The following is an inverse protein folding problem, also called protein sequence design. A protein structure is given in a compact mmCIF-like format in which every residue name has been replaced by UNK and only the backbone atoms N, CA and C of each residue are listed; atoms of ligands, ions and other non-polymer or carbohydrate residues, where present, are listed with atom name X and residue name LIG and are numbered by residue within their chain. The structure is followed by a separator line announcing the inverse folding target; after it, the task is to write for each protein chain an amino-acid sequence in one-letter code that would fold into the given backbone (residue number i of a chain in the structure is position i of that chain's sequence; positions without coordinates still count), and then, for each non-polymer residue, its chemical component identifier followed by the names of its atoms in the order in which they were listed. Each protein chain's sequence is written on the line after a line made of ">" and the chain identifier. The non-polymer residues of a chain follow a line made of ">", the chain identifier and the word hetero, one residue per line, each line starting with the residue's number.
data_IF_530730756694
#
_entry.id   IF_530730756694
#
_cell.length_a   1.000
_cell.length_b   1.000
_cell.length_c   1.000
_cell.angle_alpha   90.00
_cell.angle_beta   90.00
_cell.angle_gamma   90.00
#
_symmetry.space_group_name_H-M   'P 1'
#
loop_
_entity.id
_entity.type
_entity.pdbx_description
1 polymer ?
#
# COMPACT_ATOMS: atom_id res chain seq x y z
N UNK A 1 -37.45 -54.41 9.08
CA UNK A 1 -37.26 -53.06 8.94
C UNK A 1 -36.42 -52.18 8.62
N UNK A 2 -36.39 -51.78 7.41
CA UNK A 2 -35.27 -51.26 6.93
C UNK A 2 -35.23 -49.41 7.63
N UNK A 3 -34.39 -48.82 8.07
CA UNK A 3 -34.39 -47.85 8.06
C UNK A 3 -33.71 -46.98 7.27
N UNK A 4 -34.13 -46.07 6.42
CA UNK A 4 -33.91 -45.16 5.34
C UNK A 4 -33.21 -44.19 6.20
N UNK A 5 -31.70 -43.70 5.61
CA UNK A 5 -31.41 -42.44 6.36
C UNK A 5 -31.36 -41.48 5.63
N UNK A 6 -31.78 -40.16 6.07
CA UNK A 6 -32.16 -39.05 5.26
C UNK A 6 -30.89 -38.28 5.07
N UNK A 7 -30.45 -37.85 4.30
CA UNK A 7 -28.68 -37.22 4.38
C UNK A 7 -29.41 -35.90 4.34
N UNK A 8 -29.77 -35.10 5.58
CA UNK A 8 -29.85 -33.36 5.07
C UNK A 8 -28.58 -32.91 4.27
N UNK A 9 -28.59 -32.16 2.74
CA UNK A 9 -28.14 -31.70 2.15
C UNK A 9 -27.75 -30.42 2.55
N UNK A 10 -26.61 -29.62 3.14
CA UNK A 10 -26.51 -28.39 3.46
C UNK A 10 -26.32 -27.72 2.64
N UNK A 11 -27.24 -27.11 1.73
CA UNK A 11 -26.67 -25.82 0.58
C UNK A 11 -25.46 -24.59 1.56
N UNK A 12 -24.17 -24.92 1.05
CA UNK A 12 -23.75 -23.45 1.39
C UNK A 12 -24.23 -22.83 0.28
N UNK A 13 -24.30 -21.51 0.11
CA UNK A 13 -24.81 -20.63 -1.08
C UNK A 13 -23.33 -19.76 -0.31
N UNK A 14 -22.26 -19.81 -1.41
CA UNK A 14 -21.13 -19.18 -1.46
C UNK A 14 -21.93 -17.96 -1.97
N UNK A 15 -21.88 -16.49 -1.41
CA UNK A 15 -22.59 -14.94 -1.61
C UNK A 15 -21.20 -14.67 -2.03
N UNK A 16 -20.68 -14.41 -3.70
CA UNK A 16 -19.59 -13.68 -4.43
C UNK A 16 -19.56 -13.04 -3.73
N UNK A 17 -19.26 -12.28 -2.68
CA UNK A 17 -18.47 -10.87 -2.33
C UNK A 17 -17.94 -9.88 -3.83
N UNK A 18 -18.92 -9.13 -4.76
CA UNK A 18 -17.86 -8.44 -5.74
C UNK A 18 -16.43 -7.40 -5.47
N UNK A 19 -15.32 -8.49 -5.44
CA UNK A 19 -14.19 -7.08 -5.31
C UNK A 19 -14.89 -6.15 -6.22
N UNK A 20 -14.59 -4.54 -5.47
CA UNK A 20 -14.42 -3.22 -6.62
C UNK A 20 -13.74 -3.08 -7.18
N UNK A 21 -13.57 -2.87 -9.03
CA UNK A 21 -12.56 -2.75 -9.61
C UNK A 21 -11.41 -1.76 -8.72
N UNK A 22 -9.74 -2.01 -9.33
CA UNK A 22 -9.57 -1.35 -8.17
C UNK A 22 -9.50 0.50 -9.22
N UNK A 23 -9.27 1.58 -8.82
CA UNK A 23 -9.01 2.66 -9.36
C UNK A 23 -7.68 3.16 -9.26
N UNK A 24 -6.47 2.01 -9.10
CA UNK A 24 -4.55 2.54 -8.60
C UNK A 24 -4.75 2.43 -10.34
N UNK A 25 -4.13 3.61 -10.58
CA UNK A 25 -3.48 3.41 -12.06
C UNK A 25 -2.55 2.80 -12.55
N UNK A 26 -2.39 2.16 -13.61
CA UNK A 26 -1.39 1.34 -13.56
C UNK A 26 0.08 1.76 -14.08
N UNK A 27 1.10 1.08 -13.88
CA UNK A 27 2.52 1.70 -13.86
C UNK A 27 3.00 1.52 -15.34
N UNK A 28 2.69 0.79 -16.37
CA UNK A 28 2.76 1.08 -17.82
C UNK A 28 3.22 2.24 -18.18
N UNK A 29 2.73 3.26 -17.89
CA UNK A 29 3.43 4.62 -18.41
C UNK A 29 3.57 5.58 -17.25
N UNK A 30 4.18 5.27 -16.57
CA UNK A 30 4.77 6.09 -15.46
C UNK A 30 6.04 6.67 -16.06
N UNK A 31 6.62 7.64 -15.89
CA UNK A 31 6.05 8.77 -14.50
C UNK A 31 4.65 9.31 -15.23
N UNK A 32 3.98 9.24 -16.45
CA UNK A 32 3.21 10.09 -17.14
C UNK A 32 2.17 10.01 -16.20
N UNK A 33 1.09 11.33 -15.44
CA UNK A 33 0.38 12.00 -14.97
C UNK A 33 0.56 11.75 -13.67
N UNK A 34 1.63 11.20 -13.00
CA UNK A 34 2.31 11.64 -11.57
C UNK A 34 2.86 12.72 -11.16
N UNK A 35 2.80 13.17 -10.37
CA UNK A 35 3.22 14.66 -9.72
C UNK A 35 3.79 14.16 -8.17
N UNK A 36 5.10 15.12 -8.05
CA UNK A 36 5.67 14.59 -6.97
C UNK A 36 4.85 14.93 -5.24
N UNK A 37 5.15 14.36 -4.07
CA UNK A 37 4.78 14.23 -3.49
C UNK A 37 5.86 14.32 -2.43
N UNK A 38 5.51 15.69 -1.59
CA UNK A 38 6.02 15.82 -0.33
C UNK A 38 7.41 15.73 -1.08
N UNK A 39 8.77 14.88 -1.46
CA UNK A 39 9.49 15.13 -1.92
C UNK A 39 9.88 14.23 -3.10
N UNK A 40 10.66 15.12 -3.94
CA UNK A 40 10.55 14.11 -5.59
C UNK A 40 12.10 12.47 -4.84
N UNK A 41 11.56 11.44 -5.52
CA UNK A 41 12.08 10.55 -5.18
C UNK A 41 13.21 10.52 -6.03
N UNK A 42 14.42 9.90 -6.32
CA UNK A 42 15.49 10.06 -6.93
C UNK A 42 15.68 9.37 -8.29
N UNK A 43 14.60 8.62 -8.32
CA UNK A 43 13.67 7.58 -9.97
C UNK A 43 12.60 7.53 -9.03
N UNK A 44 11.83 7.58 -10.74
CA UNK A 44 10.45 6.81 -10.54
C UNK A 44 10.23 6.98 -12.09
N UNK A 45 10.25 5.68 -12.25
CA UNK A 45 10.01 4.99 -13.56
C UNK A 45 9.26 3.27 -13.52
N UNK A 46 9.26 2.79 -14.52
CA UNK A 46 8.82 1.62 -15.12
C UNK A 46 9.90 0.74 -15.30
N UNK A 47 10.02 -0.23 -14.52
CA UNK A 47 11.41 -0.96 -14.60
C UNK A 47 11.47 -2.08 -15.97
N UNK A 48 9.97 -2.39 -16.01
CA UNK A 48 9.88 -3.48 -17.65
C UNK A 48 9.38 -4.43 -16.56
N UNK A 49 10.15 -5.77 -17.24
CA UNK A 49 10.04 -6.83 -16.43
C UNK A 49 10.29 -7.44 -15.06
N UNK A 50 10.06 -7.56 -14.27
CA UNK A 50 10.49 -7.34 -12.96
C UNK A 50 10.01 -8.95 -11.85
N UNK A 51 11.01 -9.67 -11.37
CA UNK A 51 10.51 -10.74 -10.29
C UNK A 51 9.13 -11.37 -11.16
N UNK A 52 9.32 -11.57 -12.76
CA UNK A 52 8.03 -12.44 -13.07
C UNK A 52 7.23 -11.75 -13.70
N UNK A 53 7.52 -10.14 -13.44
CA UNK A 53 5.78 -9.12 -13.48
C UNK A 53 6.15 -8.23 -14.13
N UNK A 54 5.23 -8.02 -15.18
CA UNK A 54 5.61 -7.16 -16.31
C UNK A 54 5.03 -5.42 -15.26
N UNK A 55 5.37 -4.52 -16.07
CA UNK A 55 5.20 -2.86 -15.44
C UNK A 55 4.99 -2.09 -14.48
N UNK A 56 6.68 -2.87 -13.89
CA UNK A 56 6.61 -3.09 -12.38
C UNK A 56 7.46 -1.16 -12.29
N UNK A 57 6.82 -0.69 -11.33
CA UNK A 57 7.12 0.66 -10.72
C UNK A 57 8.36 0.20 -9.70
N UNK A 58 9.44 1.25 -10.23
CA UNK A 58 11.02 1.25 -9.40
C UNK A 58 10.93 2.62 -8.91
N UNK A 59 10.88 2.73 -7.35
CA UNK A 59 11.16 3.85 -6.86
C UNK A 59 12.45 3.79 -6.34
N UNK A 60 13.72 5.13 -6.49
CA UNK A 60 14.86 4.89 -6.10
C UNK A 60 15.10 6.17 -5.11
N UNK A 61 15.63 6.10 -3.90
CA UNK A 61 15.91 6.67 -2.83
C UNK A 61 17.62 7.01 -3.28
N UNK A 62 17.95 8.19 -2.64
CA UNK A 62 18.97 8.93 -2.05
C UNK A 62 19.75 9.42 -0.98
N UNK A 63 21.11 8.71 -0.40
CA UNK A 63 21.36 9.25 0.33
C UNK A 63 21.94 10.73 0.53
N UNK A 64 21.59 11.28 -0.82
CA UNK A 64 21.76 12.68 -1.34
C UNK A 64 21.09 13.19 -0.63
N UNK A 65 19.61 12.85 -0.88
CA UNK A 65 18.47 13.41 -0.26
C UNK A 65 17.86 13.33 0.79
N UNK A 66 18.66 12.81 2.14
CA UNK A 66 18.57 13.23 3.58
C UNK A 66 18.24 14.16 3.48
N UNK A 67 17.37 14.72 4.77
CA UNK A 67 17.25 15.43 5.25
C UNK A 67 18.60 16.92 5.38
N UNK A 68 19.80 16.38 5.32
CA UNK A 68 20.41 17.23 5.56
C UNK A 68 21.42 17.83 4.36
N UNK A 69 20.83 16.89 3.12
CA UNK A 69 21.58 16.87 1.83
C UNK A 69 20.16 17.51 0.84
N UNK A 70 19.27 17.66 1.18
CA UNK A 70 18.23 18.88 0.24
C UNK A 70 18.45 20.44 0.78
N UNK A 71 17.62 21.07 -0.71
CA UNK A 71 17.68 22.45 -0.36
C UNK A 71 17.53 23.35 1.10
N UNK A 72 16.99 24.79 1.58
CA UNK A 72 16.90 24.89 2.39
C UNK A 72 14.80 24.53 2.59
N UNK A 73 14.53 25.06 1.77
CA UNK A 73 13.31 24.54 1.52
C UNK A 73 12.25 23.26 2.21
N UNK A 74 13.11 22.14 1.89
CA UNK A 74 13.10 21.17 2.14
C UNK A 74 13.61 20.18 3.84
N UNK A 75 14.24 21.32 4.21
CA UNK A 75 15.08 21.08 5.77
C UNK A 75 13.82 20.51 6.73
N UNK A 76 13.05 19.74 6.71
CA UNK A 76 12.02 18.97 7.61
C UNK A 76 12.09 17.92 7.48
N UNK A 77 11.56 17.24 8.68
CA UNK A 77 11.13 15.59 8.46
C UNK A 77 9.90 15.07 7.86
N UNK A 78 9.09 15.95 7.54
CA UNK A 78 7.90 16.14 6.54
C UNK A 78 8.20 15.63 5.06
N UNK A 79 9.77 16.13 4.39
CA UNK A 79 10.17 15.54 3.56
C UNK A 79 10.78 13.92 3.05
N UNK A 80 11.12 13.56 4.60
CA UNK A 80 12.06 12.52 4.81
C UNK A 80 10.81 11.34 3.99
N UNK A 81 10.06 11.53 3.93
CA UNK A 81 9.03 10.29 2.74
C UNK A 81 9.04 11.25 1.29
N UNK A 82 9.63 10.50 0.39
CA UNK A 82 9.32 10.82 -0.47
C UNK A 82 8.86 9.83 -1.59
N UNK A 83 7.86 10.51 -2.67
CA UNK A 83 6.92 9.94 -3.58
C UNK A 83 6.47 10.52 -4.87
N UNK A 84 5.48 9.92 -4.95
CA UNK A 84 4.52 11.02 -6.24
C UNK A 84 2.80 10.35 -5.90
N UNK A 85 2.34 11.33 -6.53
CA UNK A 85 1.12 11.17 -6.04
C UNK A 85 0.29 11.22 -8.00
N UNK A 86 -1.28 10.25 -7.92
CA UNK A 86 -1.82 10.55 -9.10
C UNK A 86 -3.18 10.88 -8.84
N UNK A 87 -3.86 12.29 -9.38
CA UNK A 87 -4.90 12.53 -9.52
C UNK A 87 -5.92 11.07 -9.39
N UNK A 88 -7.07 11.09 -8.66
CA UNK A 88 -7.79 9.82 -8.61
C UNK A 88 -9.13 10.35 -8.20
N UNK A 89 -10.38 10.32 -8.96
CA UNK A 89 -12.05 10.38 -8.09
C UNK A 89 -12.63 8.93 -7.96
N UNK A 90 -12.81 9.28 -6.32
CA UNK A 90 -13.34 8.20 -5.90
C UNK A 90 -14.22 8.18 -4.66
N UNK A 91 -15.16 7.39 -4.28
CA UNK A 91 -16.09 7.40 -3.14
C UNK A 91 -16.26 6.22 -2.58
N UNK A 92 -17.17 6.23 -2.21
CA UNK A 92 -17.93 4.83 -1.17
C UNK A 92 -17.60 3.57 -2.46
N UNK A 93 -16.60 2.53 -2.00
CA UNK A 93 -16.25 1.43 -2.95
C UNK A 93 -15.47 1.23 -3.70
N UNK A 94 -14.88 3.01 -3.42
CA UNK A 94 -13.10 2.88 -4.21
C UNK A 94 -11.94 2.11 -3.42
N UNK A 95 -11.52 1.52 -4.26
CA UNK A 95 -10.05 0.26 -3.82
C UNK A 95 -9.08 0.85 -4.24
N UNK A 96 -8.01 1.14 -3.28
CA UNK A 96 -6.70 1.15 -4.14
C UNK A 96 -5.61 -0.07 -4.03
N UNK A 97 -5.01 -0.79 -4.72
CA UNK A 97 -4.29 -1.95 -4.71
C UNK A 97 -3.14 -1.91 -5.39
N UNK A 98 -1.79 -2.63 -4.85
CA UNK A 98 -0.90 -2.75 -5.50
C UNK A 98 0.14 -3.95 -4.75
N UNK A 99 1.18 -4.27 -5.74
CA UNK A 99 2.08 -5.54 -5.09
C UNK A 99 2.94 -4.53 -4.61
N UNK A 100 4.12 -5.52 -3.75
CA UNK A 100 5.07 -5.13 -3.53
C UNK A 100 6.45 -6.10 -3.63
N UNK A 101 6.75 -6.31 -4.03
CA UNK A 101 8.31 -7.52 -4.13
C UNK A 101 9.11 -6.80 -2.98
N UNK A 102 9.09 -7.97 -2.01
CA UNK A 102 10.05 -8.14 -0.64
C UNK A 102 11.13 -8.93 -0.88
N UNK A 103 12.13 -8.29 -1.17
CA UNK A 103 13.59 -9.27 -1.19
C UNK A 103 14.00 -9.54 0.09
N UNK A 104 14.63 -11.00 0.45
CA UNK A 104 14.84 -11.65 1.65
C UNK A 104 15.78 -10.57 2.47
N UNK A 105 16.88 -9.77 1.89
CA UNK A 105 17.95 -8.99 2.15
C UNK A 105 16.72 -7.59 2.85
N UNK A 106 15.99 -7.60 2.70
CA UNK A 106 14.94 -6.56 3.65
C UNK A 106 14.62 -6.87 5.01
N UNK A 107 14.97 -8.33 5.56
CA UNK A 107 14.76 -8.83 6.61
C UNK A 107 15.91 -8.63 7.46
N UNK A 108 17.11 -8.20 7.29
CA UNK A 108 18.10 -7.69 7.93
C UNK A 108 18.31 -6.33 7.68
N UNK A 109 18.23 -5.20 8.98
CA UNK A 109 18.49 -3.78 9.39
C UNK A 109 20.30 -3.47 9.04
N UNK A 110 20.93 -5.02 9.06
CA UNK A 110 22.58 -4.35 8.38
C UNK A 110 22.32 -3.86 7.26
N UNK A 111 21.71 -4.15 6.37
CA UNK A 111 21.31 -3.64 5.05
C UNK A 111 20.57 -2.36 4.72
N UNK A 112 20.18 -1.57 6.02
CA UNK A 112 19.60 -0.45 5.90
C UNK A 112 18.21 -0.37 6.32
N UNK A 113 17.52 0.55 6.74
CA UNK A 113 15.86 0.67 6.76
C UNK A 113 15.68 1.16 5.61
N UNK A 114 14.38 0.57 5.47
CA UNK A 114 13.29 -0.09 4.61
C UNK A 114 11.87 0.74 4.76
N UNK A 115 11.68 1.14 4.17
CA UNK A 115 9.91 1.34 4.20
C UNK A 115 9.53 1.91 2.84
N UNK A 116 8.30 1.48 2.87
CA UNK A 116 7.45 1.29 1.23
C UNK A 116 6.33 1.56 1.64
N UNK A 117 5.12 2.45 1.30
CA UNK A 117 4.03 2.20 1.38
C UNK A 117 3.19 2.86 0.33
N UNK A 118 1.57 1.89 0.22
CA UNK A 118 0.97 3.35 -0.62
C UNK A 118 0.07 3.79 0.52
N UNK A 119 -0.80 5.15 0.08
CA UNK A 119 -1.26 5.64 0.70
C UNK A 119 -2.26 6.70 -0.55
N UNK A 120 -3.76 6.30 0.08
CA UNK A 120 -4.04 7.49 -0.34
C UNK A 120 -4.73 8.56 0.03
N UNK A 121 -5.39 9.72 -0.42
CA UNK A 121 -6.00 10.98 0.13
C UNK A 121 -7.71 11.13 0.14
N UNK A 122 -7.90 11.00 1.21
CA UNK A 122 -9.64 11.38 1.41
C UNK A 122 -9.87 12.93 1.23
N UNK A 123 -11.10 13.61 0.95
CA UNK A 123 -11.32 14.59 0.94
C UNK A 123 -12.64 14.90 1.31
N UNK A 124 -13.15 16.18 1.87
CA UNK A 124 -14.18 16.47 2.45
C UNK A 124 -14.66 17.05 1.39
N UNK A 125 -16.83 16.99 1.81
CA UNK A 125 -17.74 17.63 0.59
C UNK A 125 -17.37 19.20 0.22
N UNK A 126 -15.96 19.62 1.12
CA UNK A 126 -15.35 21.33 0.96
C UNK A 126 -14.07 21.00 -0.27
N UNK A 127 -13.44 19.76 -0.66
CA UNK A 127 -12.37 19.59 -0.85
C UNK A 127 -11.02 19.67 -0.08
N UNK A 128 -11.57 19.69 1.32
CA UNK A 128 -10.44 19.75 2.30
C UNK A 128 -9.76 18.40 2.81
N UNK A 129 -8.56 18.30 2.66
CA UNK A 129 -8.24 16.67 2.80
C UNK A 129 -8.60 16.14 4.73
N UNK A 130 -9.68 14.99 5.10
CA UNK A 130 -9.94 14.63 5.81
C UNK A 130 -9.37 13.16 6.38
N UNK A 131 -8.40 12.67 5.23
CA UNK A 131 -7.91 11.57 5.89
C UNK A 131 -6.71 10.68 5.04
N UNK A 132 -5.76 10.06 5.24
CA UNK A 132 -4.44 9.64 4.65
C UNK A 132 -4.54 8.07 5.36
N UNK A 133 -5.30 7.35 4.89
CA UNK A 133 -5.31 5.80 4.95
C UNK A 133 -3.53 5.52 3.78
N UNK A 134 -3.00 4.72 4.85
CA UNK A 134 -1.59 4.49 4.28
C UNK A 134 -1.39 2.82 4.91
N UNK A 135 -1.15 2.02 4.28
CA UNK A 135 -0.74 0.74 4.00
C UNK A 135 0.50 0.09 3.24
N UNK A 136 2.09 -0.33 4.34
CA UNK A 136 3.19 -1.13 3.21
C UNK A 136 3.57 -1.42 4.53
N UNK A 137 5.31 -1.48 4.25
CA UNK A 137 6.05 -2.63 4.79
C UNK A 137 7.24 -2.05 5.39
N UNK A 138 7.81 -1.92 6.54
CA UNK A 138 8.62 -1.52 7.26
C UNK A 138 9.68 -2.38 7.85
N UNK A 139 11.23 -2.43 7.78
CA UNK A 139 12.16 -3.38 8.85
C UNK A 139 12.52 -1.88 9.93
N UNK A 140 12.12 -0.78 9.80
CA UNK A 140 12.97 0.64 10.49
C UNK A 140 12.20 0.58 12.10
N UNK A 141 13.01 0.70 13.18
CA UNK A 141 12.66 0.39 14.09
C UNK A 141 12.51 -0.48 15.02
N UNK A 142 12.68 -1.56 14.27
CA UNK A 142 12.56 -3.03 15.19
C UNK A 142 12.40 -4.51 14.18
N UNK A 143 11.49 -5.25 14.32
CA UNK A 143 11.96 -6.63 13.16
C UNK A 143 10.63 -6.17 11.79
N UNK A 144 11.40 -6.55 10.81
CA UNK A 144 10.29 -6.21 9.12
C UNK A 144 9.03 -6.92 9.98
N UNK A 145 8.27 -5.80 9.20
CA UNK A 145 6.61 -6.04 9.53
C UNK A 145 5.96 -5.33 8.01
N UNK A 146 4.56 -5.62 8.62
CA UNK A 146 3.59 -5.15 7.82
C UNK A 146 2.81 -4.00 8.81
N UNK A 147 2.14 -2.65 8.29
CA UNK A 147 1.64 -1.91 9.15
C UNK A 147 1.05 -0.98 8.45
N UNK A 148 0.01 -0.43 9.16
CA UNK A 148 -1.22 0.71 8.86
C UNK A 148 -1.27 1.48 9.38
N UNK A 149 -1.25 2.79 8.56
CA UNK A 149 -1.78 4.17 10.01
C UNK A 149 -3.16 4.19 9.94
N UNK A 150 -3.92 4.05 10.99
CA UNK A 150 -5.24 3.97 11.51
C UNK A 150 -5.36 5.76 11.72
N UNK A 151 -5.88 6.49 10.41
CA UNK A 151 -6.42 7.58 10.74
C UNK A 151 -7.42 7.90 11.14
N UNK A 152 -8.44 6.57 11.30
CA UNK A 152 -9.73 7.11 11.88
C UNK A 152 -10.47 6.50 13.44
N UNK A 153 -8.92 5.64 14.01
CA UNK A 153 -9.28 5.48 15.24
C UNK A 153 -8.20 6.44 16.10
N UNK A 154 -7.03 6.25 16.70
CA UNK A 154 -6.16 7.27 18.14
C UNK A 154 -5.06 7.86 17.19
N UNK A 155 -4.88 7.42 15.60
CA UNK A 155 -3.89 8.29 14.93
C UNK A 155 -2.84 7.42 15.16
N UNK A 156 -2.37 6.85 14.30
CA UNK A 156 -1.12 6.17 14.82
C UNK A 156 -0.99 4.74 13.49
N UNK A 157 0.21 4.45 13.82
CA UNK A 157 1.06 2.97 12.94
C UNK A 157 0.28 1.68 13.87
N UNK A 158 -0.04 1.16 13.20
CA UNK A 158 -0.58 -0.58 13.82
C UNK A 158 0.02 -1.51 13.27
N UNK A 159 0.69 -1.99 13.40
CA UNK A 159 1.40 -3.30 12.91
C UNK A 159 0.59 -4.53 13.08
N UNK A 160 0.79 -5.55 11.64
CA UNK A 160 0.07 -6.51 11.38
C UNK A 160 0.88 -7.93 11.74
N UNK A 161 0.16 -8.64 12.48
CA UNK A 161 0.64 -10.08 12.99
C UNK A 161 1.24 -10.98 11.91
N UNK A 162 0.77 -10.81 10.70
CA UNK A 162 0.68 -11.54 9.21
C UNK A 162 2.46 -11.38 9.07
N UNK A 163 3.26 -12.45 9.19
CA UNK A 163 4.46 -12.50 8.58
C UNK A 163 4.41 -11.77 7.58
N UNK A 164 6.01 -11.69 7.45
CA UNK A 164 6.24 -11.02 6.17
C UNK A 164 7.03 -12.47 5.07
N UNK A 165 6.44 -12.43 3.58
CA UNK A 165 7.08 -12.95 2.80
C UNK A 165 8.29 -12.22 2.06
N UNK A 166 8.73 -13.25 1.78
CA UNK A 166 10.20 -12.74 1.51
C UNK A 166 10.48 -13.20 0.00
N UNK A 167 11.50 -12.67 -0.96
CA UNK A 167 11.36 -12.94 -2.27
C UNK A 167 10.12 -13.36 -2.91
N UNK A 168 9.15 -12.48 -2.59
CA UNK A 168 7.88 -12.77 -3.14
C UNK A 168 7.10 -11.35 -3.10
N UNK A 169 5.96 -11.52 -4.07
CA UNK A 169 5.31 -10.36 -3.98
C UNK A 169 3.92 -10.86 -2.80
N UNK A 170 3.86 -9.33 -2.19
CA UNK A 170 2.61 -9.28 -1.29
C UNK A 170 1.67 -7.70 -1.44
N UNK A 171 0.47 -8.57 -1.68
CA UNK A 171 -0.50 -6.88 -2.21
C UNK A 171 -1.16 -6.92 -0.70
N UNK A 172 -0.72 -5.49 -1.26
CA UNK A 172 -1.42 -4.40 -0.29
C UNK A 172 -2.86 -3.72 -1.01
N UNK A 173 -3.70 -3.58 0.03
CA UNK A 173 -5.13 -2.92 -0.59
C UNK A 173 -5.87 -1.73 0.89
N UNK A 174 -6.41 -1.32 -0.20
CA UNK A 174 -6.83 -0.19 1.08
C UNK A 174 -8.34 0.20 -0.03
N UNK A 175 -9.07 -0.07 0.51
CA UNK A 175 -11.01 -0.22 0.70
C UNK A 175 -11.40 0.89 0.91
N UNK A 176 -12.20 2.09 0.45
CA UNK A 176 -12.98 3.06 1.24
C UNK A 176 -14.56 2.93 1.19
N UNK A 177 -14.84 2.67 2.33
CA UNK A 177 -16.42 2.52 2.62
C UNK A 177 -17.84 3.17 2.28
N UNK A 178 -17.09 4.90 2.24
CA UNK A 178 -17.46 5.79 2.22
C UNK A 178 -17.63 6.25 3.96
N UNK A 179 -17.63 5.31 4.71
CA UNK A 179 -17.63 5.90 6.20
C UNK A 179 -16.00 5.20 7.39
N UNK A 180 -15.84 4.34 6.72
CA UNK A 180 -14.16 4.04 7.02
C UNK A 180 -13.86 3.17 6.26
N UNK A 181 -12.03 3.00 6.51
CA UNK A 181 -11.28 2.12 5.23
C UNK A 181 -10.88 0.79 6.06
N UNK A 182 -11.00 0.18 5.22
CA UNK A 182 -10.54 -1.42 5.48
C UNK A 182 -9.21 -1.69 4.71
N UNK A 183 -8.23 -2.21 5.62
CA UNK A 183 -7.24 -2.55 4.60
C UNK A 183 -6.73 -4.17 4.74
N UNK A 184 -6.01 -4.56 3.48
CA UNK A 184 -5.98 -6.22 3.03
C UNK A 184 -4.44 -6.26 3.24
N UNK A 185 -4.14 -7.22 3.31
CA UNK A 185 -2.96 -8.06 2.77
C UNK A 185 -3.18 -9.23 2.35
N UNK A 186 -2.52 -9.34 1.23
CA UNK A 186 -2.91 -10.95 0.21
C UNK A 186 -4.65 -10.92 0.02
N UNK A 187 -5.21 -10.15 0.08
CA UNK A 187 -7.00 -10.46 0.37
C UNK A 187 -7.52 -10.55 1.35
N UNK A 188 -6.82 -10.55 2.84
CA UNK A 188 -7.19 -11.04 3.68
C UNK A 188 -7.18 -9.65 4.55
#
# INVERSE_FOLDING_TARGET
>A
MRKALLALALLLVLVPVAQADSIMPGFGSVPTGWVTDRYQPASFSNVGVYEGRTDVLGIGISSNDRLAGRAAAFQSTFYNTQGMQYALTGGAGAFLTADLFIPELWADGAYGAVRTDIWGVLSDATDARSGYPIIGFTNYGGDARYRYWDYMGDGGWTNVSTPVGYDAWTNFGILFTGSSVVYSINGT
#
